data_IF_725831364229
#
_entry.id   IF_725831364229
#
_cell.length_a   1.000
_cell.length_b   1.000
_cell.length_c   1.000
_cell.angle_alpha   90.00
_cell.angle_beta   90.00
_cell.angle_gamma   90.00
#
_symmetry.space_group_name_H-M   'P 1'
#
loop_
_entity.id
_entity.type
_entity.pdbx_description
1 polymer ?
#
# COMPACT_ATOMS: atom_id res chain seq x y z
N UNK A 1 -22.61 -28.82 4.37
CA UNK A 1 -21.51 -27.89 4.49
C UNK A 1 -20.51 -28.54 4.21
N UNK A 2 -19.84 -28.74 3.09
CA UNK A 2 -18.50 -29.51 2.36
C UNK A 2 -17.51 -29.28 3.75
N UNK A 3 -16.39 -30.35 4.02
CA UNK A 3 -16.02 -30.57 4.82
C UNK A 3 -15.07 -29.73 4.62
N UNK A 4 -14.75 -29.11 3.84
CA UNK A 4 -13.56 -28.28 3.57
C UNK A 4 -13.82 -26.46 3.68
N UNK A 5 -14.96 -25.99 3.68
CA UNK A 5 -15.33 -25.08 4.46
C UNK A 5 -15.21 -25.11 5.81
N UNK A 6 -15.84 -26.16 6.41
CA UNK A 6 -15.46 -26.20 7.80
C UNK A 6 -13.86 -26.39 8.11
N UNK A 7 -12.65 -26.76 7.65
CA UNK A 7 -11.42 -26.73 8.02
C UNK A 7 -11.12 -25.38 7.39
N UNK A 8 -11.22 -24.51 6.60
CA UNK A 8 -10.93 -23.06 5.98
C UNK A 8 -11.73 -22.54 7.41
N UNK A 9 -12.79 -22.05 7.85
CA UNK A 9 -13.25 -21.00 8.74
C UNK A 9 -12.45 -21.79 10.11
N UNK A 10 -12.18 -22.61 9.99
CA UNK A 10 -11.25 -23.03 11.57
C UNK A 10 -10.05 -22.77 11.79
N UNK A 11 -9.64 -22.87 10.61
CA UNK A 11 -8.27 -22.05 10.02
C UNK A 11 -8.08 -20.80 10.17
N UNK A 12 -9.02 -19.72 10.11
CA UNK A 12 -9.43 -18.49 9.86
C UNK A 12 -9.75 -17.99 11.48
N UNK A 13 -10.54 -19.03 12.13
CA UNK A 13 -10.34 -18.77 13.70
C UNK A 13 -9.26 -18.40 14.45
N UNK A 14 -8.27 -19.84 14.16
CA UNK A 14 -6.99 -19.87 14.80
C UNK A 14 -6.23 -18.98 14.29
N UNK A 15 -6.37 -18.56 12.89
CA UNK A 15 -5.45 -17.19 12.57
C UNK A 15 -5.75 -15.80 13.38
N UNK A 16 -6.91 -15.33 13.05
CA UNK A 16 -7.18 -14.37 13.95
C UNK A 16 -7.12 -14.47 15.82
N UNK A 17 -7.40 -15.26 16.26
CA UNK A 17 -6.75 -16.03 17.78
C UNK A 17 -5.39 -15.65 17.57
N UNK A 18 -4.80 -16.40 16.93
CA UNK A 18 -3.08 -16.06 16.84
C UNK A 18 -2.77 -14.75 16.78
N UNK A 19 -3.35 -14.33 16.06
CA UNK A 19 -2.95 -12.25 15.80
C UNK A 19 -3.72 -11.79 16.90
N UNK A 20 -4.69 -11.69 17.13
CA UNK A 20 -4.88 -11.01 18.66
C UNK A 20 -4.38 -11.25 19.94
N UNK A 21 -3.49 -12.76 20.21
CA UNK A 21 -2.97 -12.58 21.43
C UNK A 21 -1.76 -12.46 20.76
N UNK A 22 -1.14 -11.96 19.88
CA UNK A 22 0.36 -12.15 19.57
C UNK A 22 1.30 -12.64 19.74
N UNK A 23 1.05 -14.03 20.36
CA UNK A 23 1.84 -15.29 20.41
C UNK A 23 2.90 -16.01 19.96
N UNK A 24 2.41 -15.32 18.44
CA UNK A 24 3.42 -15.79 17.10
C UNK A 24 3.89 -14.92 16.65
N UNK A 25 5.15 -14.10 16.02
CA UNK A 25 5.12 -13.32 14.85
C UNK A 25 4.60 -13.66 13.94
N UNK A 26 3.83 -12.56 13.21
CA UNK A 26 2.87 -12.25 12.27
C UNK A 26 3.12 -13.90 10.59
N UNK A 27 4.60 -13.62 10.54
CA UNK A 27 5.27 -14.37 9.25
C UNK A 27 5.22 -15.95 9.47
N UNK A 28 5.31 -16.39 11.11
CA UNK A 28 5.16 -17.60 11.49
C UNK A 28 3.99 -18.44 11.53
N UNK A 29 2.60 -17.57 11.92
CA UNK A 29 1.53 -17.76 11.56
C UNK A 29 0.88 -17.99 10.11
N UNK A 30 1.51 -17.00 9.62
CA UNK A 30 1.17 -17.19 7.81
C UNK A 30 1.68 -18.71 7.16
N UNK A 31 3.04 -19.11 7.63
CA UNK A 31 3.49 -20.00 7.31
C UNK A 31 2.95 -21.52 7.64
N UNK A 32 2.05 -21.02 8.63
CA UNK A 32 1.71 -22.78 9.11
C UNK A 32 0.49 -22.45 8.79
N UNK A 33 -0.14 -21.31 8.35
CA UNK A 33 -1.67 -21.86 7.68
C UNK A 33 -1.55 -21.85 6.51
N UNK A 34 -0.69 -21.81 5.63
CA UNK A 34 -0.25 -22.13 4.47
C UNK A 34 0.30 -23.95 4.36
N UNK A 35 1.14 -24.22 5.35
CA UNK A 35 1.49 -25.41 5.54
C UNK A 35 0.44 -26.29 6.05
N UNK A 36 -0.74 -25.88 6.87
CA UNK A 36 -1.94 -26.31 7.11
C UNK A 36 -2.77 -27.05 5.91
N UNK A 37 -3.37 -25.75 5.07
CA UNK A 37 -4.21 -26.12 4.52
C UNK A 37 -3.43 -27.10 2.87
N UNK A 38 -2.12 -26.72 2.79
CA UNK A 38 -1.73 -27.86 1.96
C UNK A 38 -1.47 -29.53 2.78
N UNK A 39 -1.58 -29.58 3.87
CA UNK A 39 -1.67 -30.70 4.86
C UNK A 39 -2.92 -31.71 4.56
N UNK A 40 -3.98 -30.31 4.40
CA UNK A 40 -5.63 -31.08 4.59
C UNK A 40 -6.08 -31.49 3.05
N UNK A 41 -4.86 -30.40 2.54
CA UNK A 41 -4.93 -31.34 0.81
C UNK A 41 -6.26 -30.20 -0.16
N UNK A 42 -6.43 -28.92 0.71
CA UNK A 42 -7.64 -27.79 0.09
C UNK A 42 -6.58 -27.07 -0.88
N UNK A 43 -4.92 -27.07 -0.64
CA UNK A 43 -4.45 -26.46 -1.16
C UNK A 43 -3.10 -27.04 -1.95
N UNK A 44 -2.92 -27.34 -3.40
CA UNK A 44 -1.95 -27.75 -3.92
C UNK A 44 -0.45 -27.47 -3.61
N UNK A 45 0.48 -28.27 -3.70
CA UNK A 45 1.86 -27.67 -2.97
C UNK A 45 1.91 -26.47 -4.45
N UNK A 46 1.70 -26.52 -5.47
CA UNK A 46 2.16 -26.06 -7.01
C UNK A 46 1.39 -24.75 -6.82
N UNK A 47 0.34 -23.95 -6.48
CA UNK A 47 -0.70 -23.09 -6.39
C UNK A 47 -0.03 -22.75 -4.63
N UNK A 48 0.46 -23.26 -3.85
CA UNK A 48 0.60 -22.74 -2.43
C UNK A 48 2.09 -21.61 -2.47
N UNK A 49 2.47 -22.12 -3.42
CA UNK A 49 3.89 -21.33 -4.02
C UNK A 49 3.72 -20.68 -4.90
N UNK A 50 2.91 -20.28 -5.52
CA UNK A 50 2.55 -19.78 -6.70
C UNK A 50 2.52 -18.29 -6.53
N UNK A 51 2.00 -17.82 -5.01
CA UNK A 51 2.11 -16.53 -4.89
C UNK A 51 3.55 -15.90 -4.70
N UNK A 52 4.56 -17.13 -4.29
CA UNK A 52 5.61 -16.58 -3.96
C UNK A 52 7.13 -16.33 -5.56
N UNK A 53 6.39 -16.27 -6.12
CA UNK A 53 6.45 -15.96 -7.84
C UNK A 53 5.73 -15.39 -8.61
N UNK A 54 4.97 -14.54 -7.66
CA UNK A 54 4.06 -14.02 -8.56
C UNK A 54 4.47 -12.53 -9.02
N UNK A 55 4.29 -11.71 -10.12
CA UNK A 55 5.51 -10.46 -10.25
C UNK A 55 4.79 -9.58 -9.10
N UNK A 56 3.90 -9.66 -8.57
CA UNK A 56 3.62 -8.67 -6.98
C UNK A 56 4.72 -9.23 -6.51
N UNK A 57 5.63 -9.96 -6.35
CA UNK A 57 6.09 -10.15 -5.14
C UNK A 57 7.23 -9.82 -5.28
N UNK A 58 7.54 -9.64 -6.78
CA UNK A 58 9.13 -9.53 -7.51
C UNK A 58 9.14 -8.02 -7.52
N UNK A 59 8.18 -7.18 -7.92
CA UNK A 59 7.62 -5.85 -7.59
C UNK A 59 7.95 -5.07 -6.21
N UNK A 60 7.48 -5.43 -5.16
CA UNK A 60 7.32 -5.90 -3.60
C UNK A 60 8.98 -5.77 -3.58
N UNK A 61 9.91 -7.07 -3.58
CA UNK A 61 10.91 -7.10 -3.40
C UNK A 61 11.74 -5.79 -3.72
N UNK A 62 11.53 -5.54 -5.02
CA UNK A 62 12.41 -4.90 -5.71
C UNK A 62 12.24 -3.05 -5.00
N UNK A 63 10.68 -2.77 -4.92
CA UNK A 63 10.58 -1.34 -3.62
C UNK A 63 11.22 -1.40 -3.16
N UNK A 64 11.35 -2.68 -2.02
CA UNK A 64 12.14 -2.73 -0.80
C UNK A 64 13.57 -2.78 -0.88
N UNK A 65 13.71 -2.94 -2.14
CA UNK A 65 15.38 -2.66 -2.07
C UNK A 65 15.82 -1.39 -2.89
N UNK A 66 14.92 -0.76 -3.03
CA UNK A 66 15.16 0.48 -3.59
C UNK A 66 14.72 1.45 -2.17
N UNK A 67 13.91 1.22 -1.89
CA UNK A 67 13.60 1.95 -0.27
C UNK A 67 15.26 1.73 0.70
N UNK A 68 15.45 0.60 0.77
CA UNK A 68 16.72 0.16 1.41
C UNK A 68 17.93 1.29 1.06
N UNK A 69 18.29 1.33 -0.28
CA UNK A 69 19.16 2.45 -1.00
C UNK A 69 19.37 3.57 -0.30
N UNK A 70 17.77 4.20 -0.65
CA UNK A 70 17.58 5.21 -0.47
C UNK A 70 17.97 5.73 1.34
N UNK A 71 17.39 5.29 1.72
CA UNK A 71 17.96 5.10 3.47
C UNK A 71 19.17 5.23 4.10
N UNK A 72 20.38 4.21 3.07
CA UNK A 72 21.36 4.29 3.48
C UNK A 72 22.31 5.61 2.36
N UNK A 73 21.45 6.09 1.76
CA UNK A 73 22.06 7.79 1.21
C UNK A 73 21.88 8.55 1.27
N UNK A 74 21.48 8.85 2.47
CA UNK A 74 21.58 10.02 3.18
C UNK A 74 20.11 10.89 2.60
N UNK A 75 19.90 10.52 1.45
CA UNK A 75 19.09 11.96 0.83
C UNK A 75 18.32 11.89 1.42
N UNK A 76 17.81 11.07 2.58
CA UNK A 76 16.09 11.96 3.78
C UNK A 76 17.04 12.54 4.88
N UNK A 77 18.19 12.98 4.83
CA UNK A 77 18.78 13.84 6.01
C UNK A 77 19.20 15.03 5.14
N UNK A 78 19.24 15.20 4.06
CA UNK A 78 19.11 16.13 3.00
C UNK A 78 17.80 16.95 3.21
N UNK A 79 16.41 16.60 3.27
CA UNK A 79 15.29 16.56 3.26
C UNK A 79 15.11 16.75 4.62
N UNK A 80 15.60 16.44 5.53
CA UNK A 80 15.21 17.21 6.78
C UNK A 80 15.70 18.54 6.94
N UNK A 81 16.46 18.50 6.89
CA UNK A 81 17.55 19.61 6.87
C UNK A 81 17.02 20.46 6.45
N UNK A 82 16.86 20.69 4.81
CA UNK A 82 15.91 21.64 4.25
C UNK A 82 14.39 21.68 4.61
N UNK A 83 14.02 21.12 5.84
CA UNK A 83 12.40 21.34 5.84
C UNK A 83 12.79 21.88 7.30
N UNK A 84 13.80 22.19 8.24
CA UNK A 84 14.30 22.45 8.99
C UNK A 84 14.43 24.38 8.74
N UNK A 85 15.16 24.41 7.68
CA UNK A 85 15.21 25.84 7.11
C UNK A 85 13.66 26.35 6.99
N UNK A 86 13.02 26.07 6.37
CA UNK A 86 11.47 26.01 5.70
C UNK A 86 10.75 26.68 6.15
N UNK A 87 10.69 25.93 7.72
CA UNK A 87 9.78 25.48 8.77
C UNK A 87 9.55 27.03 9.30
N UNK A 88 10.38 28.17 9.30
CA UNK A 88 10.78 29.36 10.12
C UNK A 88 10.31 29.73 11.04
N UNK A 89 9.95 28.84 12.18
CA UNK A 89 9.46 29.09 13.44
C UNK A 89 8.38 29.21 13.92
N UNK A 90 7.32 28.80 12.77
CA UNK A 90 5.91 29.02 13.22
C UNK A 90 5.41 27.54 12.90
N UNK A 91 4.87 26.70 14.58
CA UNK A 91 4.14 25.32 14.72
C UNK A 91 3.94 25.19 13.60
N UNK A 92 2.61 25.72 13.22
CA UNK A 92 1.23 25.36 11.92
C UNK A 92 2.21 25.72 10.51
N UNK A 93 3.29 26.12 10.21
CA UNK A 93 3.98 26.37 9.11
C UNK A 93 4.52 24.56 8.66
N UNK A 94 5.24 24.62 10.08
CA UNK A 94 6.13 23.57 10.01
C UNK A 94 5.64 22.26 10.46
N UNK A 95 4.38 22.17 10.44
CA UNK A 95 3.57 21.06 10.80
C UNK A 95 2.81 20.71 9.13
N UNK A 96 2.70 21.48 8.54
CA UNK A 96 1.63 21.70 7.15
C UNK A 96 3.13 21.37 6.07
N UNK A 97 3.94 21.89 6.13
CA UNK A 97 5.32 21.31 5.48
C UNK A 97 6.01 20.22 5.31
N UNK A 98 5.49 19.86 7.03
CA UNK A 98 6.44 18.48 7.15
C UNK A 98 5.53 17.50 7.34
N UNK A 99 3.78 17.24 7.01
CA UNK A 99 3.07 16.68 6.48
C UNK A 99 2.88 16.79 5.26
N UNK A 100 3.22 17.66 4.40
CA UNK A 100 3.17 17.44 2.58
C UNK A 100 4.25 17.19 2.61
N UNK A 101 5.55 17.33 2.91
CA UNK A 101 6.78 16.33 2.88
C UNK A 101 6.65 14.97 3.02
N UNK A 102 6.41 14.43 4.21
CA UNK A 102 6.12 13.09 4.55
C UNK A 102 5.43 12.35 3.90
N UNK A 103 4.13 12.99 3.62
CA UNK A 103 3.21 12.36 2.96
C UNK A 103 3.02 12.22 1.22
N UNK A 104 3.91 13.37 0.82
CA UNK A 104 4.64 12.84 -0.69
C UNK A 104 5.56 11.79 -1.04
N UNK A 105 6.79 11.92 0.03
CA UNK A 105 7.57 10.60 0.06
C UNK A 105 7.12 9.39 0.29
N UNK A 106 6.07 9.46 1.54
CA UNK A 106 5.51 8.37 1.49
C UNK A 106 4.29 7.82 0.30
N UNK A 107 4.31 8.16 -0.48
CA UNK A 107 3.55 7.51 -1.38
C UNK A 107 4.49 6.73 -2.58
N UNK A 108 5.55 7.12 -2.33
CA UNK A 108 7.06 6.68 -3.19
C UNK A 108 7.99 5.29 -2.21
N UNK A 109 7.66 5.42 -1.03
CA UNK A 109 8.05 4.66 0.15
C UNK A 109 7.61 3.83 1.32
N UNK A 110 7.93 3.27 1.66
CA UNK A 110 7.02 2.79 2.66
C UNK A 110 6.81 3.54 3.90
N UNK A 111 5.50 3.61 4.29
CA UNK A 111 4.98 4.65 5.45
C UNK A 111 6.26 4.73 6.92
N UNK A 112 6.17 3.14 7.36
CA UNK A 112 7.07 2.89 8.27
C UNK A 112 8.30 3.77 8.61
N UNK A 113 8.94 3.62 6.85
CA UNK A 113 10.36 3.81 7.13
C UNK A 113 10.14 5.10 6.78
N UNK A 114 9.46 6.06 6.23
CA UNK A 114 9.48 7.62 6.22
C UNK A 114 9.29 8.05 7.39
N UNK A 115 8.11 7.82 8.33
CA UNK A 115 7.69 7.98 9.67
C UNK A 115 9.14 7.93 10.12
N UNK A 116 9.58 7.04 10.41
CA UNK A 116 10.90 6.52 11.38
C UNK A 116 11.93 7.16 10.87
N UNK A 117 12.30 8.11 9.63
CA UNK A 117 12.87 9.03 9.49
C UNK A 117 12.90 10.77 9.86
N UNK A 118 11.72 10.74 10.27
CA UNK A 118 10.83 12.07 10.54
C UNK A 118 10.84 12.27 12.37
N UNK A 119 10.82 10.94 12.60
CA UNK A 119 10.73 11.09 14.18
C UNK A 119 12.24 11.72 14.73
N UNK A 120 13.16 11.59 14.75
CA UNK A 120 14.46 12.39 15.28
C UNK A 120 14.40 14.00 15.08
N UNK A 121 14.24 14.45 13.36
CA UNK A 121 13.77 15.82 13.03
C UNK A 121 12.84 16.29 13.97
N UNK A 122 11.80 15.99 13.99
CA UNK A 122 10.53 16.18 14.57
C UNK A 122 10.79 16.83 15.78
N UNK A 123 10.93 15.57 17.04
CA UNK A 123 11.13 15.56 17.93
C UNK A 123 12.25 17.31 18.68
N UNK A 124 13.82 17.05 17.63
CA UNK A 124 14.33 17.71 17.68
C UNK A 124 13.27 19.73 17.78
N UNK A 125 12.88 19.33 16.88
CA UNK A 125 12.14 20.64 16.33
C UNK A 125 11.02 21.00 17.56
N UNK A 126 10.09 19.78 17.73
CA UNK A 126 9.41 19.96 19.18
C UNK A 126 10.20 20.41 20.62
N UNK A 127 11.47 20.18 20.86
CA UNK A 127 12.38 20.69 21.55
C UNK A 127 12.48 22.19 21.56
N UNK A 128 12.83 22.14 20.28
CA UNK A 128 13.52 24.06 20.24
C UNK A 128 12.27 25.18 20.31
N UNK A 129 11.05 24.22 19.71
CA UNK A 129 9.91 25.16 20.15
C UNK A 129 8.72 25.00 21.69
N UNK A 130 9.52 24.01 22.44
CA UNK A 130 8.79 24.38 23.80
C UNK A 130 7.40 23.83 23.47
N UNK A 131 7.56 22.78 22.98
CA UNK A 131 5.90 21.89 22.18
C UNK A 131 5.97 20.36 22.72
N UNK A 132 5.01 19.80 22.69
CA UNK A 132 4.75 18.77 22.73
C UNK A 132 5.43 17.74 21.71
N UNK A 133 5.79 16.69 22.00
CA UNK A 133 6.45 16.21 20.59
C UNK A 133 4.75 15.10 20.04
N UNK A 134 4.22 15.02 20.79
CA UNK A 134 3.08 13.96 20.23
C UNK A 134 2.35 14.78 19.30
N UNK A 135 2.44 16.22 19.56
CA UNK A 135 1.62 17.24 18.46
C UNK A 135 2.11 17.34 17.47
N UNK A 136 3.17 16.99 17.30
CA UNK A 136 4.15 16.91 15.83
C UNK A 136 4.09 15.78 15.58
N UNK A 137 4.46 14.48 16.07
CA UNK A 137 4.88 13.13 15.39
C UNK A 137 3.51 12.37 15.27
N UNK A 138 2.14 13.12 15.95
CA UNK A 138 0.84 11.84 15.37
C UNK A 138 0.12 12.80 14.07
N UNK A 139 0.52 13.67 13.93
CA UNK A 139 0.19 14.50 12.50
C UNK A 139 1.03 13.66 11.19
N UNK A 140 2.70 13.68 11.44
CA UNK A 140 3.56 13.43 10.69
C UNK A 140 3.35 11.57 10.65
N UNK A 141 2.82 11.03 11.65
CA UNK A 141 2.48 9.49 11.11
C UNK A 141 1.23 9.50 10.22
N UNK A 142 -0.04 10.01 10.63
CA UNK A 142 -0.99 9.78 9.58
C UNK A 142 -1.10 11.01 8.31
N UNK A 143 -0.07 11.54 8.29
CA UNK A 143 0.74 11.99 6.57
C UNK A 143 1.44 10.89 6.15
N UNK A 144 1.82 9.97 6.41
CA UNK A 144 2.73 9.09 5.85
C UNK A 144 1.46 8.32 5.27
N UNK A 145 0.85 7.42 6.42
CA UNK A 145 -0.51 6.80 6.15
C UNK A 145 -1.15 7.05 4.67
N UNK A 146 -1.86 8.45 5.03
CA UNK A 146 -2.62 9.23 3.55
C UNK A 146 -1.60 9.12 2.35
N UNK A 147 -0.11 9.62 2.55
CA UNK A 147 0.49 9.79 1.40
C UNK A 147 0.74 8.35 1.02
N UNK A 148 1.00 7.51 1.45
CA UNK A 148 0.84 5.62 0.66
C UNK A 148 -0.26 5.43 -0.01
N UNK A 149 -1.30 5.82 0.58
CA UNK A 149 -2.98 5.93 -0.27
C UNK A 149 -2.68 6.40 -2.11
N UNK A 150 -1.50 7.51 -2.03
CA UNK A 150 -1.59 8.35 -3.01
C UNK A 150 -1.00 7.53 -4.63
N UNK A 151 0.02 6.52 -4.37
CA UNK A 151 -0.09 5.90 -5.42
C UNK A 151 0.35 4.41 -4.89
N UNK A 152 0.51 3.50 -6.03
CA UNK A 152 0.20 1.99 -6.38
C UNK A 152 1.54 1.29 -5.42
N UNK A 153 2.71 2.03 -4.86
CA UNK A 153 3.80 1.61 -4.64
C UNK A 153 3.52 1.85 -3.07
N UNK A 154 3.03 2.99 -3.06
CA UNK A 154 3.04 3.44 -1.65
C UNK A 154 2.83 2.50 -0.77
N UNK A 155 1.66 1.50 -0.68
CA UNK A 155 1.94 0.54 0.56
C UNK A 155 1.38 -0.50 0.06
N UNK A 156 1.57 -1.68 0.50
CA UNK A 156 1.42 -3.13 -0.30
C UNK A 156 0.30 -3.32 -0.33
N UNK A 157 -0.41 -3.08 0.42
CA UNK A 157 -2.11 -3.03 0.29
C UNK A 157 -2.99 -2.49 -1.15
N UNK A 158 -2.25 -1.67 -1.77
CA UNK A 158 -2.45 -1.20 -2.80
C UNK A 158 -1.82 -2.14 -3.91
N UNK A 159 -0.16 -2.67 -4.21
CA UNK A 159 -0.15 -3.75 -4.67
C UNK A 159 -0.58 -4.83 -5.08
N UNK A 160 -1.21 -5.37 -4.07
CA UNK A 160 -1.96 -6.56 -3.34
C UNK A 160 -3.19 -6.16 -4.24
N UNK A 161 -4.42 -5.55 -4.19
CA UNK A 161 -5.39 -5.20 -4.86
C UNK A 161 -5.28 -5.27 -6.40
N UNK A 162 -4.06 -4.58 -6.64
CA UNK A 162 -3.90 -4.51 -8.07
C UNK A 162 -3.50 -5.88 -8.65
N UNK A 163 -2.38 -6.78 -8.10
CA UNK A 163 -2.35 -7.95 -8.25
C UNK A 163 -3.60 -8.80 -8.31
N UNK A 164 -4.51 -8.75 -7.73
CA UNK A 164 -6.00 -9.47 -7.70
C UNK A 164 -6.48 -9.38 -8.99
N UNK A 165 -6.58 -7.78 -9.22
CA UNK A 165 -7.23 -7.47 -10.86
C UNK A 165 -6.90 -7.77 -11.29
N UNK A 166 -5.44 -7.64 -11.51
CA UNK A 166 -4.34 -8.80 -12.80
C UNK A 166 -4.62 -9.81 -13.27
N UNK A 167 -4.69 -10.76 -11.62
CA UNK A 167 -5.26 -12.06 -11.74
C UNK A 167 -6.84 -12.31 -12.87
N UNK A 168 -7.51 -11.92 -12.13
CA UNK A 168 -8.95 -12.02 -12.66
C UNK A 168 -9.17 -10.98 -14.17
N UNK A 169 -7.91 -9.97 -14.62
CA UNK A 169 -8.08 -9.39 -16.06
C UNK A 169 -7.56 -10.79 -16.83
N UNK A 170 -6.60 -11.56 -16.37
CA UNK A 170 -5.97 -12.75 -17.06
C UNK A 170 -6.65 -13.59 -17.62
N UNK A 171 -7.62 -13.98 -16.41
CA UNK A 171 -8.59 -15.34 -15.89
C UNK A 171 -9.90 -14.81 -16.90
N UNK A 172 -10.42 -13.42 -17.06
CA UNK A 172 -11.02 -13.33 -18.11
C UNK A 172 -11.10 -13.18 -19.34
N UNK A 173 -9.72 -12.65 -19.68
CA UNK A 173 -9.29 -12.62 -21.32
C UNK A 173 -8.80 -14.12 -22.22
N UNK A 174 -8.04 -14.89 -20.99
CA UNK A 174 -7.87 -16.78 -20.80
C UNK A 174 -9.32 -17.19 -21.21
N UNK A 175 -10.48 -17.28 -20.89
CA UNK A 175 -11.91 -17.70 -20.77
C UNK A 175 -12.61 -17.19 -22.17
N UNK A 176 -12.27 -15.86 -22.71
CA UNK A 176 -12.69 -15.15 -23.37
C UNK A 176 -12.26 -15.44 -24.88
N UNK A 177 -10.86 -15.65 -24.91
CA UNK A 177 -9.53 -16.19 -26.10
C UNK A 177 -10.36 -18.12 -26.05
N UNK A 178 -10.81 -18.70 -24.92
CA UNK A 178 -11.04 -20.57 -24.94
C UNK A 178 -12.08 -20.32 -25.86
N UNK A 179 -13.39 -19.24 -25.69
CA UNK A 179 -14.62 -19.21 -26.34
C UNK A 179 -14.63 -18.50 -27.89
N UNK A 180 -13.26 -18.70 -28.39
CA UNK A 180 -13.63 -18.23 -29.99
C UNK A 180 -13.35 -16.66 -29.71
N UNK A 181 -12.36 -16.09 -29.12
CA UNK A 181 -11.68 -14.25 -29.39
C UNK A 181 -11.84 -14.17 -30.80
N UNK A 182 -12.01 -12.95 -31.25
CA UNK A 182 -12.11 -12.46 -32.16
C UNK A 182 -10.64 -11.35 -32.53
N UNK A 183 -10.00 -11.18 -33.54
CA UNK A 183 -9.46 -9.79 -34.20
C UNK A 183 -10.12 -8.90 -34.35
N UNK A 184 -10.57 -8.01 -33.30
CA UNK A 184 -11.69 -6.95 -33.84
C UNK A 184 -10.51 -5.90 -34.05
N UNK A 185 -9.54 -5.54 -33.61
CA UNK A 185 -8.77 -4.00 -34.50
C UNK A 185 -8.15 -4.19 -35.70
N UNK A 186 -7.89 -5.92 -36.23
CA UNK A 186 -7.37 -6.19 -38.14
C UNK A 186 -5.75 -6.14 -37.71
N UNK A 187 -5.30 -6.39 -36.28
CA UNK A 187 -3.56 -6.70 -36.64
C UNK A 187 -3.46 -8.03 -37.03
N UNK A 188 -4.25 -9.12 -37.05
CA UNK A 188 -3.85 -10.53 -37.55
C UNK A 188 -3.92 -11.38 -36.19
N UNK A 189 -3.57 -10.59 -35.05
CA UNK A 189 -3.47 -11.15 -34.14
C UNK A 189 -4.64 -11.35 -33.24
N UNK A 190 -4.93 -12.26 -32.02
CA UNK A 190 -6.04 -12.27 -30.88
C UNK A 190 -5.35 -12.02 -29.41
N UNK A 191 -5.61 -10.73 -28.98
CA UNK A 191 -4.68 -10.32 -27.98
C UNK A 191 -5.42 -9.37 -26.67
N UNK A 192 -4.94 -9.37 -26.26
CA UNK A 192 -5.92 -8.08 -24.95
C UNK A 192 -6.24 -6.88 -25.76
N UNK A 193 -5.98 -6.05 -26.28
CA UNK A 193 -6.37 -5.14 -27.51
C UNK A 193 -7.63 -5.06 -27.86
N UNK A 194 -8.28 -6.77 -28.20
CA UNK A 194 -9.18 -7.38 -28.94
C UNK A 194 -10.06 -7.33 -27.80
N UNK A 195 -9.56 -7.81 -26.66
CA UNK A 195 -10.62 -8.26 -25.44
C UNK A 195 -10.98 -6.84 -24.81
N UNK A 196 -10.14 -6.11 -24.83
CA UNK A 196 -10.51 -4.42 -24.32
C UNK A 196 -11.76 -3.90 -25.50
N UNK A 197 -11.28 -4.13 -26.83
CA UNK A 197 -12.81 -3.62 -27.42
C UNK A 197 -13.97 -4.24 -27.32
N UNK A 198 -14.20 -5.91 -27.24
CA UNK A 198 -14.98 -6.85 -27.35
C UNK A 198 -15.65 -6.41 -25.80
N UNK A 199 -14.86 -6.06 -24.92
CA UNK A 199 -15.59 -5.70 -23.49
C UNK A 199 -16.20 -4.28 -23.25
N UNK A 200 -15.58 -3.26 -24.13
CA UNK A 200 -15.85 -1.96 -24.20
C UNK A 200 -17.48 -2.13 -25.28
N UNK A 201 -17.80 -2.51 -26.11
CA UNK A 201 -18.64 -2.64 -27.05
C UNK A 201 -19.87 -3.53 -26.62
N UNK A 202 -19.67 -4.37 -25.41
CA UNK A 202 -20.68 -5.16 -24.74
C UNK A 202 -20.91 -4.81 -23.43
N UNK A 203 -20.31 -3.81 -22.94
CA UNK A 203 -20.49 -2.82 -21.59
C UNK A 203 -19.88 -3.97 -20.69
N UNK A 204 -18.83 -4.40 -20.63
CA UNK A 204 -18.64 -5.54 -19.75
C UNK A 204 -17.54 -4.48 -18.77
N UNK A 205 -17.90 -5.31 -17.52
CA UNK A 205 -16.92 -4.71 -16.20
C UNK A 205 -15.25 -4.81 -16.55
N UNK A 206 -14.22 -4.45 -16.99
CA UNK A 206 -13.13 -4.76 -16.95
C UNK A 206 -11.95 -4.53 -15.59
N UNK A 207 -11.66 -5.68 -15.32
CA UNK A 207 -10.88 -5.52 -13.68
C UNK A 207 -9.53 -5.56 -13.97
N UNK A 208 -9.13 -4.14 -14.77
CA UNK A 208 -7.46 -3.84 -15.14
C UNK A 208 -6.56 -3.67 -13.94
N UNK A 209 -5.70 -4.32 -13.98
CA UNK A 209 -4.03 -3.75 -13.26
C UNK A 209 -4.63 -2.67 -12.97
N UNK A 210 -3.98 -1.76 -11.79
CA UNK A 210 -4.10 -0.75 -11.69
C UNK A 210 -2.39 -0.16 -11.72
N UNK A 211 -2.89 1.21 -12.53
CA UNK A 211 -1.06 1.86 -13.21
C UNK A 211 -0.94 3.03 -11.65
N UNK A 212 0.77 3.10 -11.92
CA UNK A 212 1.38 3.34 -10.86
C UNK A 212 0.85 4.88 -10.34
N UNK A 213 0.02 5.22 -11.12
CA UNK A 213 -0.28 7.45 -10.81
C UNK A 213 -1.98 6.81 -10.95
N UNK A 214 -2.72 5.78 -11.26
CA UNK A 214 -4.21 6.02 -11.74
C UNK A 214 -5.02 5.92 -10.07
N UNK A 215 -4.73 5.76 -8.99
CA UNK A 215 -4.83 6.07 -7.32
C UNK A 215 -5.09 7.24 -7.23
N UNK A 216 -4.01 8.04 -7.97
CA UNK A 216 -3.40 9.34 -7.00
C UNK A 216 -4.38 10.57 -6.85
N UNK A 217 -5.37 10.80 -8.15
CA UNK A 217 -6.54 11.56 -7.94
C UNK A 217 -7.07 11.72 -6.84
N UNK A 218 -7.52 10.70 -6.44
CA UNK A 218 -8.15 10.35 -5.15
C UNK A 218 -7.85 10.17 -3.87
N UNK A 219 -6.19 9.67 -4.32
CA UNK A 219 -5.42 9.75 -2.87
C UNK A 219 -4.79 11.15 -2.21
N UNK A 220 -4.82 11.73 -3.47
CA UNK A 220 -4.39 13.33 -3.07
C UNK A 220 -5.64 14.24 -2.42
N UNK A 221 -6.66 13.40 -2.99
CA UNK A 221 -8.10 14.17 -2.36
C UNK A 221 -7.93 13.99 -1.12
N UNK A 222 -7.85 12.35 -0.73
CA UNK A 222 -7.98 11.80 0.83
C UNK A 222 -6.97 12.64 1.34
N UNK A 223 -5.16 12.93 1.28
CA UNK A 223 -4.48 13.50 2.00
C UNK A 223 -4.42 15.02 1.83
N UNK A 224 -5.29 15.30 1.13
CA UNK A 224 -5.36 17.07 1.43
C UNK A 224 -6.68 17.17 2.42
N UNK A 225 -7.78 16.79 1.98
CA UNK A 225 -8.66 16.46 3.46
C UNK A 225 -8.25 16.05 4.38
N UNK A 226 -7.26 15.12 4.70
CA UNK A 226 -6.57 14.89 5.93
C UNK A 226 -5.68 15.77 6.19
N UNK A 227 -4.83 16.45 5.41
CA UNK A 227 -3.69 17.39 6.11
C UNK A 227 -4.19 18.75 6.91
N UNK A 228 -5.99 18.74 6.05
CA UNK A 228 -6.84 19.90 6.44
C UNK A 228 -7.23 19.30 7.90
N UNK A 229 -7.50 18.47 8.13
CA UNK A 229 -8.63 18.05 9.69
C UNK A 229 -7.74 18.19 10.41
N UNK A 230 -6.46 17.21 10.30
CA UNK A 230 -5.17 17.01 11.51
C UNK A 230 -4.66 18.07 11.43
N UNK A 231 -4.95 19.80 10.57
CA UNK A 231 -4.10 20.97 11.29
C UNK A 231 -5.34 21.24 12.13
N UNK A 232 -6.73 21.25 11.60
CA UNK A 232 -7.80 21.78 12.37
C UNK A 232 -7.57 20.89 14.09
N UNK A 233 -7.85 19.69 13.94
CA UNK A 233 -7.84 19.29 14.97
C UNK A 233 -6.44 19.58 16.34
N UNK A 234 -5.15 19.80 15.22
CA UNK A 234 -4.08 20.19 16.24
C UNK A 234 -4.16 21.57 16.80
N UNK A 235 -4.97 22.05 16.07
CA UNK A 235 -4.96 23.37 16.72
C UNK A 235 -6.00 23.59 17.64
N UNK A 236 -7.02 22.72 17.24
CA UNK A 236 -8.88 22.86 18.82
C UNK A 236 -7.76 22.10 19.97
N UNK A 237 -6.85 21.09 19.57
CA UNK A 237 -6.04 20.35 21.67
C UNK A 237 -5.20 21.22 21.93
N UNK A 238 -5.22 22.91 21.02
CA UNK A 238 -3.93 23.84 21.86
C UNK A 238 -4.89 24.59 22.99
N UNK A 239 -6.30 24.34 23.25
CA UNK A 239 -7.21 25.29 24.14
C UNK A 239 -7.66 24.45 25.28
N UNK A 240 -7.28 23.23 25.42
CA UNK A 240 -7.24 22.16 26.15
C UNK A 240 -5.73 22.27 26.70
#
# INVERSE_FOLDING_TARGET
MDPEIGIVLGLLVVAVGLFATRALPVDLVTIFLLLALVLTGILEPTEAFAGFSSQIIIILGSIFVINGALLEGRVLDLVSAWLLRVAGGSVNKLQLTTMSVVGGLSGFMNNTAVTSLFIGPTMSIARKLKTSPSKLLMPVCFASILGGTCTLIGTSTNVAVSGELAKQYETDLDEWMANGGTDLNGDGTIDSADYLQYAEENNLKIYKPLGLFEITPVGLLIMGVGIVYLMFFANFSYFS
#
